data_IF_475901555146
#
_entry.id   IF_475901555146
#
_cell.length_a   1.000
_cell.length_b   1.000
_cell.length_c   1.000
_cell.angle_alpha   90.00
_cell.angle_beta   90.00
_cell.angle_gamma   90.00
#
_symmetry.space_group_name_H-M   'P 1'
#
loop_
_entity.id
_entity.type
_entity.pdbx_description
1 polymer ?
#
# COMPACT_ATOMS: atom_id res chain seq x y z
N UNK A 1 -1.10 -27.26 3.03
CA UNK A 1 -0.14 -26.04 2.24
C UNK A 1 -0.10 -24.86 2.54
N UNK A 2 0.88 -24.43 2.97
CA UNK A 2 1.53 -23.24 3.64
C UNK A 2 0.85 -21.98 3.06
N UNK A 3 -0.12 -21.53 3.58
CA UNK A 3 -0.92 -20.12 3.01
C UNK A 3 0.23 -19.24 3.75
N UNK A 4 0.76 -18.71 2.71
CA UNK A 4 1.31 -17.66 2.80
C UNK A 4 0.79 -16.21 3.25
N UNK A 5 0.83 -16.02 4.67
CA UNK A 5 0.00 -14.60 5.08
C UNK A 5 0.42 -13.70 4.60
N UNK A 6 -0.91 -12.65 3.90
CA UNK A 6 -0.39 -11.29 3.27
C UNK A 6 -1.21 -10.47 3.70
N UNK A 7 -0.47 -9.01 3.71
CA UNK A 7 -1.46 -8.09 4.38
C UNK A 7 -1.46 -7.50 3.06
N UNK A 8 -2.69 -6.88 2.64
CA UNK A 8 -3.02 -6.13 1.86
C UNK A 8 -2.83 -4.21 2.38
N UNK A 9 -2.38 -3.50 1.54
CA UNK A 9 -2.19 -2.24 1.88
C UNK A 9 -2.70 -1.31 0.23
N UNK A 10 -3.17 0.18 0.40
CA UNK A 10 -3.12 -0.04 -0.64
C UNK A 10 -2.06 1.63 -1.35
N UNK A 11 -1.83 1.58 -2.00
CA UNK A 11 -1.00 2.98 -2.12
C UNK A 11 -1.50 4.56 -1.92
N UNK A 12 -1.16 5.13 -1.07
CA UNK A 12 -1.65 6.33 -0.59
C UNK A 12 -1.42 7.64 -1.28
N UNK A 13 -2.45 8.19 -1.44
CA UNK A 13 -2.48 9.29 -2.24
C UNK A 13 -2.44 10.14 -1.03
N UNK A 14 -1.79 11.82 -1.76
CA UNK A 14 -1.14 12.72 -1.15
C UNK A 14 -2.93 13.35 -0.58
N UNK A 15 -2.74 13.66 0.91
CA UNK A 15 -4.15 14.87 1.39
C UNK A 15 -5.09 15.43 0.89
N UNK A 16 -4.06 16.53 -0.25
CA UNK A 16 -4.46 17.43 -1.21
C UNK A 16 -5.69 16.54 -2.08
N UNK A 17 -4.96 15.40 -3.04
CA UNK A 17 -5.76 14.82 -4.06
C UNK A 17 -7.05 14.31 -3.46
N UNK A 18 -6.89 13.75 -1.84
CA UNK A 18 -8.04 12.93 -1.22
C UNK A 18 -8.65 14.25 -0.97
N UNK A 19 -8.70 15.06 -0.67
CA UNK A 19 -9.33 16.28 -0.09
C UNK A 19 -10.32 16.78 -1.81
N UNK A 20 -9.29 16.87 -2.30
CA UNK A 20 -10.53 17.20 -4.42
C UNK A 20 -11.02 16.10 -4.82
N UNK A 21 -10.46 15.05 -4.21
CA UNK A 21 -11.59 13.48 -4.75
C UNK A 21 -12.52 12.72 -4.10
N UNK A 22 -12.04 13.27 -2.47
CA UNK A 22 -13.18 12.51 -2.00
C UNK A 22 -12.62 11.66 -1.29
N UNK A 23 -12.02 10.47 -2.36
CA UNK A 23 -11.91 9.31 -1.71
C UNK A 23 -10.26 8.60 -2.39
N UNK A 24 -9.79 7.71 -2.12
CA UNK A 24 -8.67 6.82 -2.22
C UNK A 24 -9.66 5.72 -3.09
N UNK A 25 -9.41 5.84 -4.30
CA UNK A 25 -9.78 4.55 -4.95
C UNK A 25 -9.20 2.88 -4.92
N UNK A 26 -7.62 3.42 -4.76
CA UNK A 26 -7.37 2.42 -4.57
C UNK A 26 -7.78 1.58 -3.42
N UNK A 27 -7.76 2.08 -2.15
CA UNK A 27 -8.41 1.73 -0.74
C UNK A 27 -9.40 1.19 -0.88
N UNK A 28 -10.60 1.90 -1.83
CA UNK A 28 -12.26 1.35 -1.68
C UNK A 28 -12.13 -0.38 -2.21
N UNK A 29 -11.20 -0.03 -3.56
CA UNK A 29 -10.65 -1.48 -4.09
C UNK A 29 -10.13 -2.89 -3.65
N UNK A 30 -9.07 -2.25 -3.09
CA UNK A 30 -8.35 -2.70 -2.09
C UNK A 30 -8.93 -3.37 -1.27
N UNK A 31 -9.85 -2.64 -0.35
CA UNK A 31 -10.56 -3.64 0.49
C UNK A 31 -11.22 -4.76 0.09
N UNK A 32 -12.11 -4.49 -0.89
CA UNK A 32 -12.96 -5.54 -1.62
C UNK A 32 -12.08 -6.32 -2.09
N UNK A 33 -10.90 -5.86 -2.62
CA UNK A 33 -9.96 -7.36 -3.15
C UNK A 33 -9.41 -8.43 -1.56
N UNK A 34 -9.04 -7.67 -0.80
CA UNK A 34 -8.96 -7.74 0.62
C UNK A 34 -9.76 -9.18 1.16
N UNK A 35 -10.96 -8.82 1.29
CA UNK A 35 -12.19 -9.31 1.62
C UNK A 35 -12.20 -10.90 0.98
N UNK A 36 -12.61 -10.45 -0.34
CA UNK A 36 -11.90 -12.12 -1.66
C UNK A 36 -11.28 -12.66 -1.39
N UNK A 37 -9.98 -12.32 -0.88
CA UNK A 37 -8.73 -12.65 -0.47
C UNK A 37 -8.61 -13.43 0.77
N UNK A 38 -9.43 -13.03 1.36
CA UNK A 38 -9.81 -13.31 2.95
C UNK A 38 -8.07 -12.98 3.57
N UNK A 39 -7.22 -11.61 3.37
CA UNK A 39 -6.26 -11.26 3.80
C UNK A 39 -6.63 -10.01 4.80
N UNK A 40 -5.84 -9.63 5.82
CA UNK A 40 -6.12 -8.76 6.50
C UNK A 40 -5.83 -6.81 5.38
N UNK A 41 -6.73 -6.64 5.52
CA UNK A 41 -6.76 -5.12 4.71
C UNK A 41 -5.92 -3.75 6.19
N UNK A 42 -4.77 -3.07 5.55
CA UNK A 42 -4.36 -2.32 6.58
C UNK A 42 -3.98 -0.84 5.81
N UNK A 43 -5.31 -0.11 5.59
CA UNK A 43 -5.19 1.28 4.90
C UNK A 43 -4.43 2.04 5.06
N UNK A 44 -4.00 2.37 6.34
CA UNK A 44 -2.90 3.33 7.10
C UNK A 44 -1.69 3.12 7.48
N UNK A 45 -1.23 1.96 6.29
CA UNK A 45 0.42 1.45 6.52
C UNK A 45 0.59 2.24 6.29
N UNK A 46 0.71 2.96 5.25
CA UNK A 46 1.62 3.77 4.20
C UNK A 46 0.73 5.70 4.41
N UNK A 47 1.89 6.55 4.10
CA UNK A 47 1.28 7.91 4.07
C UNK A 47 2.20 8.62 3.14
N UNK A 48 1.57 9.58 2.49
CA UNK A 48 1.91 10.17 1.71
C UNK A 48 2.60 11.64 2.06
N UNK A 49 3.82 12.11 2.49
CA UNK A 49 3.75 13.51 3.18
C UNK A 49 3.61 14.81 1.51
N UNK A 50 4.05 14.56 0.42
CA UNK A 50 4.32 15.62 0.12
C UNK A 50 3.97 14.90 -1.51
N UNK A 51 2.99 16.45 -2.23
CA UNK A 51 2.63 16.34 -3.39
C UNK A 51 3.45 15.73 -5.22
N UNK A 52 4.61 16.17 -4.61
CA UNK A 52 6.03 16.42 -5.11
C UNK A 52 7.20 15.25 -5.15
N UNK A 53 7.34 14.49 -6.04
CA UNK A 53 8.02 13.42 -5.95
C UNK A 53 7.13 12.17 -5.14
N UNK A 54 7.08 11.00 -4.78
CA UNK A 54 6.80 9.99 -4.02
C UNK A 54 7.68 10.07 -2.75
N UNK A 55 7.61 10.77 -1.83
CA UNK A 55 7.72 10.66 -0.56
C UNK A 55 6.58 9.84 0.35
N UNK A 56 7.13 8.84 0.64
CA UNK A 56 6.09 7.93 1.45
C UNK A 56 6.82 7.44 2.75
N UNK A 57 6.25 7.44 3.95
CA UNK A 57 6.35 7.20 4.98
C UNK A 57 5.66 5.93 5.47
N UNK A 58 6.57 4.87 6.55
CA UNK A 58 5.53 4.09 7.45
C UNK A 58 4.19 5.15 8.46
N UNK A 59 3.52 4.68 8.60
CA UNK A 59 2.44 5.44 9.55
C UNK A 59 3.06 4.83 10.97
N UNK A 60 2.89 5.82 12.22
CA UNK A 60 3.19 5.47 13.32
C UNK A 60 2.82 4.24 14.28
N UNK A 61 1.80 3.66 13.64
CA UNK A 61 1.43 2.66 14.05
C UNK A 61 1.96 1.21 13.94
N UNK A 62 2.43 1.05 12.80
CA UNK A 62 3.59 -0.07 11.91
C UNK A 62 4.27 0.39 12.61
N UNK A 63 4.62 0.06 13.87
CA UNK A 63 6.65 0.09 14.15
C UNK A 63 7.16 -0.93 13.86
N UNK A 64 8.12 -1.11 13.60
CA UNK A 64 9.39 -2.02 12.79
C UNK A 64 9.16 -3.73 13.26
N UNK A 65 8.66 -3.52 14.23
CA UNK A 65 8.43 -4.68 15.16
C UNK A 65 7.12 -5.31 14.64
N UNK A 66 6.21 -5.00 14.57
CA UNK A 66 5.07 -5.90 13.90
C UNK A 66 4.09 -5.62 12.55
N UNK A 67 5.76 -5.32 11.44
CA UNK A 67 5.11 -5.29 10.44
C UNK A 67 5.15 -6.62 9.74
N UNK A 68 4.12 -7.17 8.93
CA UNK A 68 3.49 -8.42 8.39
C UNK A 68 5.02 -8.76 7.66
N UNK A 69 5.41 -10.14 7.37
CA UNK A 69 6.39 -10.29 6.70
C UNK A 69 6.04 -10.12 4.83
N UNK A 70 4.99 -10.83 4.34
CA UNK A 70 4.75 -10.33 3.18
C UNK A 70 3.37 -8.68 2.84
N UNK A 71 3.39 -8.22 2.40
CA UNK A 71 2.32 -7.06 1.78
C UNK A 71 2.30 -7.47 0.54
N UNK A 72 1.49 -7.08 0.00
CA UNK A 72 0.32 -6.75 -1.33
C UNK A 72 0.15 -5.39 -0.89
N UNK A 73 0.80 -4.64 -2.26
CA UNK A 73 0.49 -3.05 -2.95
C UNK A 73 -0.29 -3.34 -3.58
N UNK A 74 -1.31 -2.42 -3.40
CA UNK A 74 -2.89 -2.08 -4.57
C UNK A 74 -2.60 -0.99 -5.41
N UNK A 75 -2.52 -0.57 -6.35
CA UNK A 75 -2.96 0.78 -7.27
C UNK A 75 -3.98 0.29 -7.89
N UNK A 76 -4.75 1.21 -8.25
CA UNK A 76 -5.61 1.13 -9.42
C UNK A 76 -5.25 1.09 -10.78
N UNK A 77 -3.97 1.82 -11.00
CA UNK A 77 -3.88 1.81 -12.16
C UNK A 77 -2.03 2.02 -12.02
N UNK A 78 -0.93 1.12 -13.21
CA UNK A 78 -0.24 1.53 -13.04
C UNK A 78 0.49 2.27 -14.22
N UNK A 79 1.92 3.34 -13.66
CA UNK A 79 2.04 4.16 -15.21
C UNK A 79 3.67 4.00 -15.07
N UNK A 80 4.34 4.81 -14.54
CA UNK A 80 5.76 4.73 -14.38
C UNK A 80 6.44 3.86 -13.10
N UNK A 81 5.28 3.46 -12.50
CA UNK A 81 5.75 2.69 -11.28
C UNK A 81 6.61 3.17 -9.98
N UNK A 82 7.00 4.68 -10.61
CA UNK A 82 7.82 5.35 -8.93
C UNK A 82 6.71 5.20 -7.94
N UNK A 83 5.48 5.03 -8.09
CA UNK A 83 5.44 5.12 -6.43
C UNK A 83 4.97 3.96 -6.17
N UNK A 84 4.53 3.21 -6.66
CA UNK A 84 4.62 1.42 -6.33
C UNK A 84 6.35 1.08 -5.72
N UNK A 85 7.21 1.82 -6.43
CA UNK A 85 8.69 1.06 -6.15
C UNK A 85 8.67 1.96 -4.83
N UNK A 86 8.77 3.32 -5.03
CA UNK A 86 8.88 3.81 -3.09
C UNK A 86 8.07 3.09 -2.32
N UNK A 87 6.96 2.81 -2.41
CA UNK A 87 6.07 2.37 -0.99
C UNK A 87 6.71 0.85 -1.24
N UNK A 88 7.39 0.57 -2.19
CA UNK A 88 7.95 -0.96 -1.73
C UNK A 88 9.45 -0.80 -1.39
N UNK A 89 10.30 0.18 -1.63
CA UNK A 89 11.39 0.65 -0.83
C UNK A 89 11.07 0.91 0.72
N UNK A 90 9.96 1.65 0.94
CA UNK A 90 9.53 1.89 2.62
C UNK A 90 9.53 0.89 3.27
N UNK A 91 8.55 0.18 2.58
CA UNK A 91 8.41 -1.47 3.63
C UNK A 91 9.55 -2.46 3.42
N UNK A 92 10.60 -2.42 2.50
CA UNK A 92 11.68 -3.36 2.47
C UNK A 92 12.99 -2.97 3.60
N UNK A 93 13.01 -1.45 3.62
CA UNK A 93 13.36 -0.43 4.53
C UNK A 93 12.95 -0.60 6.26
N UNK A 94 11.19 -1.49 6.39
CA UNK A 94 10.52 -1.52 7.47
C UNK A 94 11.12 -2.93 7.65
N UNK A 95 11.55 -3.43 7.13
CA UNK A 95 11.92 -4.98 7.46
C UNK A 95 10.95 -6.38 6.48
N UNK A 96 10.04 -5.78 5.89
CA UNK A 96 9.45 -6.90 5.16
C UNK A 96 10.04 -7.44 4.32
N UNK A 97 9.98 -8.87 4.73
CA UNK A 97 10.31 -9.90 3.56
C UNK A 97 10.01 -10.10 2.04
N UNK A 98 9.01 -9.70 2.00
CA UNK A 98 8.21 -9.95 0.45
C UNK A 98 7.18 -9.00 0.26
N UNK A 99 7.30 -8.12 -0.63
CA UNK A 99 6.32 -7.12 -1.37
C UNK A 99 6.10 -7.18 -2.76
N UNK A 100 4.45 -7.32 -3.29
CA UNK A 100 4.04 -7.63 -4.19
C UNK A 100 3.32 -6.46 -5.07
N UNK A 101 3.50 -5.80 -6.01
CA UNK A 101 2.18 -5.13 -6.78
C UNK A 101 1.13 -5.56 -7.52
N UNK A 102 -0.08 -5.62 -7.38
CA UNK A 102 -1.25 -5.63 -7.95
C UNK A 102 -1.65 -4.43 -8.58
N UNK A 103 -2.19 -4.51 -9.92
CA UNK A 103 -2.73 -2.97 -10.12
C UNK A 103 -3.90 -3.58 -11.27
N UNK A 104 -4.64 -2.81 -11.28
CA UNK A 104 -5.67 -2.98 -12.29
C UNK A 104 -6.14 -3.03 -13.93
N UNK A 105 -5.04 -2.02 -13.87
CA UNK A 105 -4.67 -1.48 -15.27
C UNK A 105 -3.09 -0.89 -15.82
N UNK A 106 -2.98 -1.08 -16.68
CA UNK A 106 -1.27 -0.14 -17.04
C UNK A 106 -1.04 1.08 -17.67
#
# INVERSE_FOLDING_TARGET
>A
MRTVDFVLTPVPLHWWRLRWRGFNQAEILGKMIAEKLEIKFVPDLLTRKKPTRPQVELEGKARRENIASNILLFDDVWTTGVTLRACGNVLKRAGVKSVWGLTLAK
#
